data_IF_486189431537
#
_entry.id   IF_486189431537
#
_cell.length_a   1.000
_cell.length_b   1.000
_cell.length_c   1.000
_cell.angle_alpha   90.00
_cell.angle_beta   90.00
_cell.angle_gamma   90.00
#
_symmetry.space_group_name_H-M   'P 1'
#
loop_
_entity.id
_entity.type
_entity.pdbx_description
1 polymer ?
2 non-polymer ?
3 non-polymer ?
4 water ?
#
# COMPACT_ATOMS: atom_id res chain seq x y z
N UNK A 1 -18.54 -17.13 -7.19
CA UNK A 1 -18.19 -18.25 -8.16
C UNK A 1 -18.56 -19.66 -7.32
N UNK A 2 -17.57 -20.05 -6.54
CA UNK A 2 -16.54 -21.12 -6.88
C UNK A 2 -16.55 -21.69 -8.31
N UNK A 3 -16.59 -20.83 -9.32
CA UNK A 3 -16.45 -21.35 -10.69
C UNK A 3 -15.54 -20.53 -11.58
N UNK A 4 -15.05 -21.20 -12.62
CA UNK A 4 -14.22 -20.58 -13.64
C UNK A 4 -15.13 -20.16 -14.80
N UNK A 5 -15.20 -18.85 -15.05
CA UNK A 5 -16.01 -18.31 -16.16
C UNK A 5 -15.63 -18.96 -17.49
N UNK A 6 -16.62 -19.17 -18.36
CA UNK A 6 -16.36 -19.81 -19.66
C UNK A 6 -15.39 -19.02 -20.57
N UNK A 7 -15.33 -17.70 -20.37
CA UNK A 7 -14.40 -16.85 -21.11
C UNK A 7 -13.04 -16.66 -20.40
N UNK A 8 -12.85 -17.27 -19.23
CA UNK A 8 -11.51 -17.28 -18.60
C UNK A 8 -10.62 -18.32 -19.28
N UNK A 9 -9.32 -18.03 -19.34
CA UNK A 9 -8.34 -18.98 -19.85
C UNK A 9 -7.50 -19.50 -18.68
N UNK A 10 -7.40 -20.82 -18.58
CA UNK A 10 -6.53 -21.45 -17.60
C UNK A 10 -5.56 -22.35 -18.36
N UNK A 11 -4.27 -22.04 -18.27
CA UNK A 11 -3.25 -22.84 -18.97
C UNK A 11 -3.30 -24.28 -18.50
N UNK A 12 -3.14 -25.24 -19.43
CA UNK A 12 -3.13 -26.66 -19.06
C UNK A 12 -2.13 -27.01 -17.94
N UNK A 13 -1.00 -26.30 -17.84
CA UNK A 13 -0.02 -26.54 -16.76
C UNK A 13 -0.34 -25.84 -15.43
N UNK A 14 -1.29 -24.89 -15.43
CA UNK A 14 -1.70 -24.25 -14.17
C UNK A 14 -2.51 -25.22 -13.32
N UNK A 15 -2.46 -25.01 -12.01
CA UNK A 15 -3.21 -25.82 -11.04
C UNK A 15 -4.14 -24.90 -10.28
N UNK A 16 -5.40 -24.88 -10.73
CA UNK A 16 -6.43 -24.07 -10.09
C UNK A 16 -7.33 -25.00 -9.29
N UNK A 17 -7.24 -24.91 -7.95
CA UNK A 17 -7.92 -25.88 -7.09
C UNK A 17 -9.44 -25.65 -7.08
N UNK A 18 -10.20 -26.75 -7.00
CA UNK A 18 -11.65 -26.70 -7.00
C UNK A 18 -12.12 -25.78 -5.88
N UNK A 19 -13.03 -24.86 -6.23
CA UNK A 19 -13.54 -23.86 -5.28
C UNK A 19 -13.08 -22.45 -5.63
N UNK A 20 -11.99 -22.32 -6.39
CA UNK A 20 -11.51 -21.00 -6.82
C UNK A 20 -12.51 -20.33 -7.77
N UNK A 21 -12.63 -19.01 -7.66
CA UNK A 21 -13.50 -18.21 -8.50
C UNK A 21 -12.66 -17.41 -9.49
N UNK A 22 -12.95 -17.54 -10.78
CA UNK A 22 -12.17 -16.87 -11.82
C UNK A 22 -13.13 -16.20 -12.80
N UNK A 23 -12.99 -14.88 -12.95
CA UNK A 23 -13.96 -14.07 -13.68
C UNK A 23 -13.74 -14.04 -15.18
N UNK A 24 -14.64 -13.35 -15.87
CA UNK A 24 -14.62 -13.29 -17.34
C UNK A 24 -13.31 -12.70 -17.90
N UNK A 25 -12.82 -13.33 -18.97
CA UNK A 25 -11.62 -12.89 -19.67
C UNK A 25 -10.37 -12.76 -18.79
N UNK A 26 -10.39 -13.43 -17.62
CA UNK A 26 -9.16 -13.55 -16.84
C UNK A 26 -8.25 -14.57 -17.51
N UNK A 27 -6.97 -14.58 -17.13
CA UNK A 27 -5.97 -15.39 -17.78
C UNK A 27 -4.99 -15.92 -16.71
N UNK A 28 -5.01 -17.24 -16.54
CA UNK A 28 -4.11 -17.91 -15.62
C UNK A 28 -3.01 -18.59 -16.43
N UNK A 29 -1.79 -18.08 -16.30
CA UNK A 29 -0.71 -18.54 -17.17
C UNK A 29 -0.05 -19.84 -16.75
N UNK A 30 0.96 -20.28 -17.53
CA UNK A 30 1.63 -21.56 -17.23
C UNK A 30 2.22 -21.61 -15.83
N UNK A 31 2.11 -22.78 -15.19
CA UNK A 31 2.76 -23.10 -13.92
C UNK A 31 2.29 -22.22 -12.75
N UNK A 32 1.09 -21.64 -12.89
CA UNK A 32 0.48 -20.90 -11.78
C UNK A 32 -0.22 -21.88 -10.83
N UNK A 33 -0.29 -21.50 -9.55
CA UNK A 33 -1.05 -22.24 -8.53
C UNK A 33 -2.05 -21.25 -7.98
N UNK A 34 -3.33 -21.66 -7.93
CA UNK A 34 -4.35 -20.82 -7.36
C UNK A 34 -5.15 -21.69 -6.37
N UNK A 35 -5.16 -21.29 -5.10
CA UNK A 35 -5.86 -22.05 -4.05
C UNK A 35 -7.38 -21.93 -4.09
N UNK A 36 -8.08 -22.77 -3.30
CA UNK A 36 -9.53 -22.91 -3.44
C UNK A 36 -10.34 -21.74 -2.86
N UNK A 37 -9.70 -20.88 -2.07
CA UNK A 37 -10.40 -19.75 -1.42
C UNK A 37 -10.00 -18.42 -2.09
N UNK A 38 -9.45 -18.54 -3.30
CA UNK A 38 -9.03 -17.36 -4.06
C UNK A 38 -10.17 -16.90 -4.99
N UNK A 39 -10.33 -15.59 -5.12
CA UNK A 39 -11.22 -15.02 -6.12
C UNK A 39 -10.42 -14.07 -7.00
N UNK A 40 -10.52 -14.28 -8.31
CA UNK A 40 -9.79 -13.48 -9.30
C UNK A 40 -10.81 -12.77 -10.20
N UNK A 41 -10.73 -11.44 -10.26
CA UNK A 41 -11.71 -10.63 -10.99
C UNK A 41 -11.56 -10.61 -12.49
N UNK A 42 -12.60 -10.12 -13.17
CA UNK A 42 -12.64 -10.03 -14.63
C UNK A 42 -11.40 -9.35 -15.21
N UNK A 43 -10.81 -9.92 -16.26
CA UNK A 43 -9.68 -9.29 -16.91
C UNK A 43 -8.33 -9.42 -16.21
N UNK A 44 -8.30 -9.98 -15.00
CA UNK A 44 -7.00 -10.14 -14.30
C UNK A 44 -6.12 -11.20 -14.99
N UNK A 45 -4.83 -10.88 -15.12
CA UNK A 45 -3.83 -11.79 -15.70
C UNK A 45 -2.74 -12.17 -14.68
N UNK A 46 -2.50 -13.49 -14.55
CA UNK A 46 -1.32 -14.03 -13.86
C UNK A 46 -0.40 -14.56 -14.95
N UNK A 47 0.71 -13.86 -15.20
CA UNK A 47 1.57 -14.12 -16.37
C UNK A 47 2.06 -15.57 -16.51
N UNK A 48 2.83 -16.02 -15.52
CA UNK A 48 3.26 -17.42 -15.38
C UNK A 48 3.94 -17.53 -14.03
N UNK A 49 4.06 -18.75 -13.51
CA UNK A 49 4.83 -19.01 -12.28
C UNK A 49 4.39 -18.12 -11.09
N UNK A 50 3.08 -17.93 -10.94
CA UNK A 50 2.54 -17.09 -9.83
C UNK A 50 1.84 -18.02 -8.83
N UNK A 51 2.06 -17.79 -7.52
CA UNK A 51 1.35 -18.53 -6.50
C UNK A 51 0.36 -17.58 -5.82
N UNK A 52 -0.93 -17.93 -5.87
CA UNK A 52 -1.97 -17.19 -5.15
C UNK A 52 -2.72 -18.18 -4.28
N UNK A 53 -2.78 -17.90 -2.98
CA UNK A 53 -3.47 -18.78 -2.05
C UNK A 53 -4.07 -17.99 -0.87
N UNK A 54 -4.52 -18.71 0.15
CA UNK A 54 -5.26 -18.08 1.27
C UNK A 54 -6.66 -17.63 0.91
N UNK A 55 -7.32 -16.97 1.87
CA UNK A 55 -8.61 -16.34 1.63
C UNK A 55 -8.34 -14.97 1.01
N UNK A 56 -8.24 -14.94 -0.32
CA UNK A 56 -7.67 -13.80 -1.05
C UNK A 56 -8.59 -13.34 -2.19
N UNK A 57 -8.98 -12.06 -2.16
CA UNK A 57 -9.85 -11.52 -3.20
C UNK A 57 -9.04 -10.55 -4.03
N UNK A 58 -9.08 -10.72 -5.34
CA UNK A 58 -8.32 -9.91 -6.28
C UNK A 58 -9.30 -9.31 -7.30
N UNK A 59 -9.21 -8.01 -7.53
CA UNK A 59 -10.19 -7.31 -8.37
C UNK A 59 -9.95 -7.45 -9.86
N UNK A 60 -10.34 -6.43 -10.62
CA UNK A 60 -10.33 -6.51 -12.08
C UNK A 60 -9.11 -5.91 -12.72
N UNK A 61 -8.72 -6.43 -13.89
CA UNK A 61 -7.71 -5.80 -14.75
C UNK A 61 -6.35 -5.65 -14.07
N UNK A 62 -6.05 -6.52 -13.11
CA UNK A 62 -4.71 -6.60 -12.51
C UNK A 62 -3.75 -7.36 -13.40
N UNK A 63 -2.47 -7.02 -13.34
CA UNK A 63 -1.46 -7.83 -14.03
C UNK A 63 -0.44 -8.27 -12.99
N UNK A 64 -0.28 -9.57 -12.83
CA UNK A 64 0.59 -10.11 -11.80
C UNK A 64 1.66 -10.95 -12.47
N UNK A 65 2.91 -10.56 -12.24
CA UNK A 65 4.04 -11.10 -12.99
C UNK A 65 4.65 -12.32 -12.30
N UNK A 66 5.50 -13.02 -13.05
CA UNK A 66 6.15 -14.26 -12.62
C UNK A 66 6.85 -14.14 -11.26
N UNK A 67 6.76 -15.22 -10.48
CA UNK A 67 7.47 -15.38 -9.20
C UNK A 67 6.94 -14.51 -8.06
N UNK A 68 5.79 -13.86 -8.29
CA UNK A 68 5.08 -13.16 -7.22
C UNK A 68 4.32 -14.20 -6.38
N UNK A 69 4.14 -13.89 -5.09
CA UNK A 69 3.45 -14.76 -4.11
C UNK A 69 2.38 -13.90 -3.39
N UNK A 70 1.11 -14.21 -3.63
CA UNK A 70 0.02 -13.35 -3.13
C UNK A 70 -0.94 -14.15 -2.25
N UNK A 71 -1.14 -13.70 -1.01
CA UNK A 71 -2.01 -14.41 -0.07
C UNK A 71 -1.26 -15.36 0.86
N UNK A 72 0.07 -15.43 0.68
CA UNK A 72 0.89 -16.40 1.39
C UNK A 72 0.92 -16.18 2.92
N UNK A 73 1.18 -17.28 3.63
CA UNK A 73 1.49 -17.27 5.07
C UNK A 73 2.44 -16.11 5.44
N UNK A 74 2.10 -15.33 6.46
CA UNK A 74 2.93 -14.19 6.76
C UNK A 74 4.14 -14.62 7.63
N UNK A 75 4.97 -13.64 7.96
CA UNK A 75 6.23 -13.90 8.68
C UNK A 75 6.18 -13.55 10.17
N UNK A 76 4.98 -13.21 10.66
CA UNK A 76 4.77 -12.92 12.08
C UNK A 76 5.02 -14.18 12.90
N UNK A 77 5.80 -14.06 13.99
CA UNK A 77 6.24 -15.23 14.75
C UNK A 77 5.07 -15.91 15.48
N UNK A 78 3.99 -15.16 15.68
CA UNK A 78 2.82 -15.71 16.38
C UNK A 78 1.83 -16.39 15.42
N UNK A 79 1.90 -16.08 14.14
CA UNK A 79 0.93 -16.67 13.21
C UNK A 79 0.99 -18.22 13.23
N UNK A 80 -0.17 -18.87 13.23
CA UNK A 80 -0.21 -20.33 13.33
C UNK A 80 -1.18 -21.01 12.35
N UNK A 81 -1.52 -20.33 11.25
CA UNK A 81 -2.34 -20.93 10.19
C UNK A 81 -3.79 -20.47 10.13
N UNK A 82 -4.15 -19.52 10.99
CA UNK A 82 -5.52 -18.97 10.99
C UNK A 82 -5.98 -18.44 9.62
N UNK A 83 -7.26 -18.67 9.28
CA UNK A 83 -7.79 -18.29 7.95
C UNK A 83 -7.99 -16.78 7.76
N UNK A 84 -6.87 -16.05 7.78
CA UNK A 84 -6.90 -14.59 7.64
C UNK A 84 -6.97 -14.24 6.14
N UNK A 85 -6.90 -12.96 5.81
CA UNK A 85 -7.35 -12.52 4.49
C UNK A 85 -6.42 -11.52 3.78
N UNK A 86 -6.51 -11.49 2.44
CA UNK A 86 -5.91 -10.43 1.62
C UNK A 86 -7.00 -9.92 0.67
N UNK A 87 -7.05 -8.60 0.48
CA UNK A 87 -7.94 -7.98 -0.52
C UNK A 87 -7.07 -7.11 -1.40
N UNK A 88 -7.24 -7.21 -2.71
CA UNK A 88 -6.48 -6.43 -3.69
C UNK A 88 -7.52 -5.85 -4.67
N UNK A 89 -7.41 -4.56 -4.99
CA UNK A 89 -8.41 -3.90 -5.86
C UNK A 89 -8.16 -4.10 -7.35
N UNK A 90 -8.25 -3.00 -8.11
CA UNK A 90 -8.28 -3.11 -9.59
C UNK A 90 -7.09 -2.40 -10.23
N UNK A 91 -6.70 -2.85 -11.42
CA UNK A 91 -5.73 -2.19 -12.26
C UNK A 91 -4.38 -2.01 -11.58
N UNK A 92 -3.97 -2.99 -10.78
CA UNK A 92 -2.64 -2.97 -10.17
C UNK A 92 -1.65 -3.69 -11.07
N UNK A 93 -0.42 -3.20 -11.09
CA UNK A 93 0.70 -3.84 -11.78
C UNK A 93 1.63 -4.38 -10.68
N UNK A 94 1.62 -5.70 -10.51
CA UNK A 94 2.33 -6.35 -9.42
C UNK A 94 3.48 -7.12 -10.08
N UNK A 95 4.70 -6.60 -9.91
CA UNK A 95 5.84 -7.02 -10.72
C UNK A 95 6.53 -8.28 -10.15
N UNK A 96 7.57 -8.76 -10.85
CA UNK A 96 8.24 -10.03 -10.51
C UNK A 96 8.67 -10.13 -9.05
N UNK A 97 8.45 -11.29 -8.42
CA UNK A 97 8.91 -11.54 -7.05
C UNK A 97 8.25 -10.70 -5.96
N UNK A 98 7.18 -9.97 -6.28
CA UNK A 98 6.44 -9.25 -5.22
C UNK A 98 5.85 -10.26 -4.23
N UNK A 99 5.88 -9.91 -2.95
CA UNK A 99 5.20 -10.74 -1.93
C UNK A 99 4.16 -9.91 -1.19
N UNK A 100 2.91 -10.42 -1.14
CA UNK A 100 1.85 -9.81 -0.35
C UNK A 100 1.29 -10.87 0.60
N UNK A 101 1.51 -10.71 1.90
CA UNK A 101 1.18 -11.76 2.85
C UNK A 101 -0.15 -11.54 3.55
N UNK A 102 -0.76 -12.61 4.02
CA UNK A 102 -2.05 -12.54 4.68
C UNK A 102 -1.95 -11.89 6.05
N UNK A 103 -3.09 -11.45 6.57
CA UNK A 103 -3.11 -10.77 7.88
C UNK A 103 -2.87 -11.68 9.08
N UNK A 104 -2.88 -11.10 10.28
CA UNK A 104 -2.85 -11.88 11.53
C UNK A 104 -4.12 -11.63 12.34
N UNK A 105 -4.52 -12.59 13.16
CA UNK A 105 -5.73 -12.41 13.97
C UNK A 105 -5.56 -11.21 14.89
N UNK A 106 -4.40 -11.13 15.52
CA UNK A 106 -4.07 -10.07 16.47
C UNK A 106 -4.05 -8.71 15.78
N UNK A 107 -3.59 -8.69 14.53
CA UNK A 107 -3.50 -7.45 13.78
C UNK A 107 -4.76 -6.99 13.05
N UNK A 108 -5.85 -7.75 13.17
CA UNK A 108 -7.11 -7.38 12.53
C UNK A 108 -7.55 -8.26 11.38
N UNK A 109 -6.68 -9.17 10.95
CA UNK A 109 -7.02 -10.26 10.02
C UNK A 109 -7.02 -9.94 8.54
N UNK A 110 -6.61 -8.73 8.16
CA UNK A 110 -6.67 -8.31 6.75
C UNK A 110 -5.43 -7.55 6.31
N UNK A 111 -4.87 -7.97 5.18
CA UNK A 111 -3.90 -7.17 4.43
C UNK A 111 -4.65 -6.63 3.21
N UNK A 112 -4.62 -5.31 3.00
CA UNK A 112 -5.41 -4.68 1.95
C UNK A 112 -4.56 -3.81 1.01
N UNK A 113 -4.86 -3.92 -0.29
CA UNK A 113 -4.23 -3.11 -1.35
C UNK A 113 -5.35 -2.54 -2.22
N UNK A 114 -5.28 -1.24 -2.52
CA UNK A 114 -6.30 -0.58 -3.32
C UNK A 114 -6.15 -0.80 -4.81
N UNK A 115 -6.30 0.28 -5.57
CA UNK A 115 -6.34 0.20 -7.02
C UNK A 115 -5.30 1.11 -7.67
N UNK A 116 -4.94 0.81 -8.92
CA UNK A 116 -4.02 1.62 -9.72
C UNK A 116 -2.63 1.79 -9.12
N UNK A 117 -2.18 0.81 -8.33
CA UNK A 117 -0.86 0.81 -7.72
C UNK A 117 0.18 0.12 -8.61
N UNK A 118 1.43 0.55 -8.45
CA UNK A 118 2.58 -0.11 -9.08
C UNK A 118 3.49 -0.62 -7.97
N UNK A 119 3.55 -1.95 -7.87
CA UNK A 119 4.44 -2.61 -6.93
C UNK A 119 5.60 -3.22 -7.72
N UNK A 120 6.75 -2.55 -7.65
CA UNK A 120 7.93 -2.93 -8.43
C UNK A 120 8.63 -4.21 -7.93
N UNK A 121 9.64 -4.67 -8.67
CA UNK A 121 10.28 -5.96 -8.42
C UNK A 121 10.64 -6.16 -6.95
N UNK A 122 10.25 -7.31 -6.40
CA UNK A 122 10.58 -7.69 -5.03
C UNK A 122 10.03 -6.75 -3.93
N UNK A 123 9.02 -5.93 -4.23
CA UNK A 123 8.34 -5.15 -3.19
C UNK A 123 7.67 -6.11 -2.20
N UNK A 124 7.60 -5.73 -0.93
CA UNK A 124 7.04 -6.61 0.10
C UNK A 124 5.95 -5.91 0.90
N UNK A 125 4.78 -6.54 0.96
CA UNK A 125 3.68 -6.06 1.78
C UNK A 125 3.39 -7.08 2.87
N UNK A 126 3.78 -6.75 4.09
CA UNK A 126 3.68 -7.64 5.26
C UNK A 126 2.23 -7.81 5.75
N UNK A 127 2.03 -8.79 6.63
CA UNK A 127 0.77 -8.95 7.34
C UNK A 127 0.19 -7.62 7.86
N UNK A 128 -1.11 -7.43 7.61
CA UNK A 128 -1.93 -6.37 8.22
C UNK A 128 -1.67 -4.94 7.69
N UNK A 129 -0.95 -4.84 6.58
CA UNK A 129 -0.71 -3.55 5.91
C UNK A 129 -1.96 -3.07 5.17
N UNK A 130 -2.03 -1.76 4.92
CA UNK A 130 -3.09 -1.18 4.09
C UNK A 130 -2.40 -0.22 3.12
N UNK A 131 -2.44 -0.56 1.83
CA UNK A 131 -1.90 0.29 0.79
C UNK A 131 -3.14 0.87 0.11
N UNK A 132 -3.13 2.17 -0.17
CA UNK A 132 -4.31 2.81 -0.76
C UNK A 132 -4.34 2.73 -2.27
N UNK A 133 -4.63 3.86 -2.93
CA UNK A 133 -4.72 3.88 -4.39
C UNK A 133 -3.60 4.72 -4.98
N UNK A 134 -3.16 4.38 -6.19
CA UNK A 134 -2.19 5.17 -6.99
C UNK A 134 -0.82 5.35 -6.34
N UNK A 135 -0.44 4.35 -5.55
CA UNK A 135 0.83 4.32 -4.84
C UNK A 135 1.88 3.63 -5.70
N UNK A 136 3.13 3.87 -5.35
CA UNK A 136 4.25 3.20 -5.99
C UNK A 136 5.21 2.70 -4.92
N UNK A 137 5.48 1.39 -4.93
CA UNK A 137 6.54 0.82 -4.10
C UNK A 137 7.65 0.39 -5.06
N UNK A 138 8.81 1.07 -4.98
CA UNK A 138 9.91 0.81 -5.92
C UNK A 138 10.66 -0.49 -5.60
N UNK A 139 11.68 -0.83 -6.42
CA UNK A 139 12.37 -2.11 -6.27
C UNK A 139 12.81 -2.37 -4.84
N UNK A 140 12.55 -3.57 -4.34
CA UNK A 140 13.00 -4.01 -3.01
C UNK A 140 12.47 -3.20 -1.81
N UNK A 141 11.48 -2.36 -2.03
CA UNK A 141 10.86 -1.63 -0.92
C UNK A 141 10.16 -2.63 0.00
N UNK A 142 10.20 -2.38 1.29
CA UNK A 142 9.68 -3.33 2.25
C UNK A 142 8.81 -2.65 3.31
N UNK A 143 7.55 -3.07 3.39
CA UNK A 143 6.64 -2.65 4.46
C UNK A 143 6.57 -3.77 5.49
N UNK A 144 6.97 -3.46 6.73
CA UNK A 144 6.82 -4.37 7.86
C UNK A 144 5.35 -4.47 8.29
N UNK A 145 5.06 -5.28 9.32
CA UNK A 145 3.68 -5.50 9.72
C UNK A 145 2.88 -4.24 10.10
N UNK A 146 1.61 -4.22 9.72
CA UNK A 146 0.65 -3.23 10.20
C UNK A 146 0.93 -1.82 9.66
N UNK A 147 1.73 -1.71 8.59
CA UNK A 147 2.05 -0.40 7.98
C UNK A 147 0.93 0.09 7.09
N UNK A 148 0.63 1.39 7.16
CA UNK A 148 -0.32 2.02 6.23
C UNK A 148 0.42 2.90 5.25
N UNK A 149 0.05 2.81 3.97
CA UNK A 149 0.59 3.66 2.91
C UNK A 149 -0.60 4.26 2.18
N UNK A 150 -0.79 5.58 2.36
CA UNK A 150 -2.01 6.26 1.93
C UNK A 150 -1.92 6.65 0.45
N UNK A 151 -3.04 7.13 -0.12
CA UNK A 151 -3.14 7.44 -1.55
C UNK A 151 -2.00 8.30 -2.09
N UNK A 152 -1.52 7.90 -3.27
CA UNK A 152 -0.51 8.64 -4.02
C UNK A 152 0.90 8.55 -3.46
N UNK A 153 1.09 7.88 -2.32
CA UNK A 153 2.42 7.85 -1.69
C UNK A 153 3.38 7.02 -2.53
N UNK A 154 4.65 7.40 -2.49
CA UNK A 154 5.74 6.71 -3.19
C UNK A 154 6.82 6.31 -2.18
N UNK A 155 7.21 5.04 -2.23
CA UNK A 155 8.29 4.53 -1.38
C UNK A 155 9.48 4.15 -2.29
N UNK A 156 10.59 4.84 -2.09
CA UNK A 156 11.79 4.67 -2.96
C UNK A 156 12.41 3.29 -2.87
N UNK A 157 13.30 2.99 -3.81
CA UNK A 157 13.90 1.66 -3.91
C UNK A 157 14.77 1.39 -2.69
N UNK A 158 14.73 0.13 -2.24
CA UNK A 158 15.55 -0.35 -1.11
C UNK A 158 15.18 0.33 0.21
N UNK A 159 13.94 0.81 0.31
CA UNK A 159 13.51 1.50 1.52
C UNK A 159 12.66 0.58 2.39
N UNK A 160 12.92 0.61 3.69
CA UNK A 160 12.17 -0.19 4.65
C UNK A 160 11.32 0.75 5.51
N UNK A 161 10.05 0.39 5.68
CA UNK A 161 9.14 1.11 6.58
C UNK A 161 8.88 0.19 7.78
N UNK A 162 9.14 0.69 8.99
CA UNK A 162 9.05 -0.12 10.22
C UNK A 162 7.62 -0.38 10.67
N UNK A 163 7.43 -1.44 11.46
CA UNK A 163 6.07 -1.88 11.81
C UNK A 163 5.23 -0.78 12.47
N UNK A 164 3.95 -0.76 12.10
CA UNK A 164 2.92 0.15 12.64
C UNK A 164 2.96 1.57 12.09
N UNK A 165 3.99 1.93 11.35
CA UNK A 165 4.12 3.31 10.83
C UNK A 165 3.04 3.65 9.78
N UNK A 166 2.65 4.93 9.74
CA UNK A 166 1.71 5.44 8.76
C UNK A 166 2.45 6.38 7.84
N UNK A 167 2.34 6.13 6.54
CA UNK A 167 2.89 7.00 5.52
C UNK A 167 1.70 7.74 4.91
N UNK A 168 1.67 9.06 5.09
CA UNK A 168 0.52 9.87 4.71
C UNK A 168 0.36 9.98 3.20
N UNK A 169 -0.81 10.46 2.77
CA UNK A 169 -1.12 10.66 1.37
C UNK A 169 -0.13 11.62 0.69
N UNK A 170 0.25 11.30 -0.55
CA UNK A 170 1.15 12.16 -1.37
C UNK A 170 2.56 12.32 -0.83
N UNK A 171 2.94 11.47 0.14
CA UNK A 171 4.31 11.42 0.64
C UNK A 171 5.26 10.88 -0.43
N UNK A 172 6.48 11.41 -0.45
CA UNK A 172 7.55 10.75 -1.19
C UNK A 172 8.67 10.36 -0.24
N UNK A 173 8.95 9.08 -0.16
CA UNK A 173 10.08 8.59 0.65
C UNK A 173 11.20 8.26 -0.31
N UNK A 174 12.37 8.86 -0.11
CA UNK A 174 13.53 8.67 -1.00
C UNK A 174 14.05 7.24 -0.91
N UNK A 175 14.90 6.85 -1.87
CA UNK A 175 15.47 5.52 -1.89
C UNK A 175 16.45 5.33 -0.73
N UNK A 176 16.79 4.08 -0.45
CA UNK A 176 17.81 3.73 0.55
C UNK A 176 17.55 4.42 1.90
N UNK A 177 16.29 4.42 2.33
CA UNK A 177 15.88 5.03 3.59
C UNK A 177 15.32 4.00 4.56
N UNK A 178 15.26 4.34 5.84
CA UNK A 178 14.59 3.51 6.84
C UNK A 178 13.65 4.42 7.60
N UNK A 179 12.35 4.15 7.50
CA UNK A 179 11.34 5.00 8.10
C UNK A 179 10.89 4.38 9.41
N UNK A 180 11.18 5.07 10.53
CA UNK A 180 10.95 4.51 11.86
C UNK A 180 9.75 5.13 12.59
N UNK A 181 9.27 6.28 12.11
CA UNK A 181 8.07 6.89 12.69
C UNK A 181 7.01 7.26 11.62
N UNK A 182 5.95 7.95 12.02
CA UNK A 182 4.88 8.29 11.07
C UNK A 182 5.25 9.50 10.18
N UNK A 183 4.80 9.46 8.93
CA UNK A 183 5.10 10.55 7.99
C UNK A 183 3.80 11.29 7.62
N UNK A 184 3.70 12.58 7.98
CA UNK A 184 2.48 13.33 7.67
C UNK A 184 2.21 13.40 6.17
N UNK A 185 0.95 13.65 5.79
CA UNK A 185 0.70 13.72 4.36
C UNK A 185 1.48 14.87 3.70
N UNK A 186 1.79 14.70 2.42
CA UNK A 186 2.38 15.74 1.56
C UNK A 186 3.87 15.99 1.77
N UNK A 187 4.50 15.17 2.60
CA UNK A 187 5.90 15.41 3.00
C UNK A 187 6.90 14.55 2.22
N UNK A 188 8.10 15.10 2.02
CA UNK A 188 9.23 14.33 1.51
C UNK A 188 10.03 13.83 2.70
N UNK A 189 10.33 12.53 2.72
CA UNK A 189 11.15 11.94 3.79
C UNK A 189 12.35 11.22 3.18
N UNK A 190 13.52 11.31 3.81
CA UNK A 190 14.74 10.68 3.30
C UNK A 190 15.68 10.40 4.46
N UNK A 191 16.45 9.32 4.33
CA UNK A 191 17.52 9.02 5.29
C UNK A 191 17.28 7.78 6.13
N UNK A 192 18.21 7.48 7.02
CA UNK A 192 18.05 6.35 7.91
C UNK A 192 18.61 6.67 9.30
N UNK A 193 17.73 6.96 10.28
CA UNK A 193 16.28 6.99 10.08
C UNK A 193 15.83 8.24 9.35
N UNK A 194 14.75 8.10 8.57
CA UNK A 194 14.30 9.17 7.70
C UNK A 194 13.83 10.38 8.49
N UNK A 195 14.14 11.54 7.92
CA UNK A 195 13.76 12.84 8.48
C UNK A 195 13.01 13.63 7.40
N UNK A 196 12.20 14.61 7.81
CA UNK A 196 11.41 15.38 6.83
C UNK A 196 12.26 16.38 6.04
N UNK A 197 11.91 16.55 4.77
CA UNK A 197 12.62 17.45 3.86
C UNK A 197 11.66 18.33 3.05
N UNK A 198 10.67 18.88 3.74
CA UNK A 198 9.73 19.79 3.13
C UNK A 198 8.55 19.08 2.48
N UNK A 199 7.75 19.85 1.78
CA UNK A 199 6.54 19.39 1.13
C UNK A 199 6.88 18.79 -0.23
N UNK A 200 6.15 17.75 -0.61
CA UNK A 200 6.28 17.16 -1.95
C UNK A 200 5.60 18.07 -3.01
N UNK A 201 6.20 19.24 -3.23
CA UNK A 201 5.59 20.27 -4.06
C UNK A 201 5.40 19.84 -5.52
N UNK A 202 6.43 19.24 -6.09
CA UNK A 202 6.36 18.80 -7.50
C UNK A 202 5.22 17.79 -7.69
N UNK A 203 5.10 16.87 -6.73
CA UNK A 203 4.03 15.89 -6.74
C UNK A 203 2.65 16.54 -6.71
N UNK A 204 2.46 17.50 -5.82
CA UNK A 204 1.17 18.19 -5.71
C UNK A 204 0.82 18.99 -6.95
N UNK A 205 1.82 19.62 -7.54
CA UNK A 205 1.62 20.39 -8.76
C UNK A 205 1.14 19.48 -9.89
N UNK A 206 1.84 18.37 -10.06
CA UNK A 206 1.53 17.44 -11.15
C UNK A 206 0.14 16.83 -10.97
N UNK A 207 -0.31 16.71 -9.72
CA UNK A 207 -1.58 16.09 -9.40
C UNK A 207 -2.74 17.08 -9.37
N UNK A 208 -2.46 18.31 -9.78
CA UNK A 208 -3.49 19.33 -9.96
C UNK A 208 -3.91 20.11 -8.72
N UNK A 209 -3.05 20.17 -7.70
CA UNK A 209 -3.36 20.99 -6.53
C UNK A 209 -3.24 22.47 -6.90
N UNK A 210 -4.12 23.30 -6.34
CA UNK A 210 -4.16 24.73 -6.64
C UNK A 210 -3.00 25.45 -5.93
N UNK A 211 -2.64 26.65 -6.41
CA UNK A 211 -1.64 27.53 -5.76
C UNK A 211 -1.98 27.69 -4.26
N UNK A 212 -3.26 27.93 -3.98
CA UNK A 212 -3.72 28.18 -2.61
C UNK A 212 -3.59 26.95 -1.69
N UNK A 213 -3.89 25.77 -2.23
CA UNK A 213 -3.76 24.50 -1.49
C UNK A 213 -2.31 24.20 -1.19
N UNK A 214 -1.43 24.44 -2.17
CA UNK A 214 0.00 24.18 -1.93
C UNK A 214 0.57 25.13 -0.87
N UNK A 215 0.19 26.40 -0.94
CA UNK A 215 0.61 27.36 0.08
C UNK A 215 0.11 26.96 1.47
N UNK A 216 -1.17 26.58 1.57
CA UNK A 216 -1.78 26.17 2.83
C UNK A 216 -1.08 24.94 3.44
N UNK A 217 -0.78 23.97 2.58
CA UNK A 217 -0.09 22.76 3.01
C UNK A 217 1.31 23.11 3.52
N UNK A 218 1.98 24.02 2.82
CA UNK A 218 3.30 24.47 3.25
C UNK A 218 3.20 25.15 4.61
N UNK A 219 2.13 25.91 4.82
CA UNK A 219 1.92 26.58 6.11
C UNK A 219 1.65 25.61 7.28
N UNK A 220 0.94 24.53 7.01
CA UNK A 220 0.73 23.47 8.00
C UNK A 220 2.06 22.76 8.30
N UNK A 221 2.85 22.51 7.25
CA UNK A 221 4.19 21.93 7.41
C UNK A 221 5.07 22.80 8.31
N UNK A 222 5.08 24.10 8.03
CA UNK A 222 5.85 25.04 8.86
C UNK A 222 5.37 25.07 10.33
N UNK A 223 4.07 25.01 10.54
CA UNK A 223 3.52 24.89 11.91
C UNK A 223 4.09 23.68 12.66
N UNK A 224 4.15 22.55 11.98
CA UNK A 224 4.66 21.33 12.60
C UNK A 224 6.17 21.41 12.83
N UNK A 225 6.91 21.83 11.82
CA UNK A 225 8.35 21.61 11.77
C UNK A 225 9.22 22.85 11.97
N UNK A 226 8.67 24.03 11.71
CA UNK A 226 9.45 25.27 11.82
C UNK A 226 9.05 26.14 13.02
N UNK A 227 7.78 26.09 13.40
CA UNK A 227 7.24 27.03 14.40
C UNK A 227 7.88 26.93 15.80
N UNK A 228 8.37 25.75 16.16
CA UNK A 228 8.97 25.52 17.48
C UNK A 228 7.93 25.12 18.53
N UNK A 229 6.65 25.17 18.14
CA UNK A 229 5.56 24.77 19.02
C UNK A 229 5.44 23.24 19.09
N UNK A 230 4.79 22.77 20.14
CA UNK A 230 4.51 21.33 20.31
C UNK A 230 3.41 20.92 19.35
N UNK A 231 3.37 19.64 19.00
CA UNK A 231 2.30 19.15 18.15
C UNK A 231 0.94 19.45 18.78
N UNK A 232 0.85 19.32 20.11
CA UNK A 232 -0.40 19.61 20.83
C UNK A 232 -0.84 21.04 20.59
N UNK A 233 0.12 21.97 20.60
CA UNK A 233 -0.16 23.39 20.34
C UNK A 233 -0.60 23.65 18.90
N UNK A 234 -0.04 22.94 17.94
CA UNK A 234 -0.33 23.25 16.53
C UNK A 234 -1.58 22.58 15.99
N UNK A 235 -2.01 21.47 16.60
CA UNK A 235 -3.21 20.75 16.14
C UNK A 235 -4.44 21.66 15.92
N UNK A 236 -4.81 22.49 16.93
CA UNK A 236 -5.89 23.46 16.70
C UNK A 236 -5.59 24.53 15.63
N UNK A 237 -4.33 24.97 15.52
CA UNK A 237 -3.97 25.93 14.47
C UNK A 237 -4.15 25.32 13.06
N UNK A 238 -3.80 24.04 12.93
CA UNK A 238 -3.99 23.33 11.65
C UNK A 238 -5.47 23.11 11.31
N UNK A 239 -6.25 22.75 12.33
CA UNK A 239 -7.69 22.58 12.14
C UNK A 239 -8.29 23.92 11.73
N UNK A 240 -7.81 24.99 12.35
CA UNK A 240 -8.26 26.35 12.01
C UNK A 240 -7.94 26.68 10.56
N UNK A 241 -6.71 26.42 10.13
CA UNK A 241 -6.31 26.61 8.74
C UNK A 241 -7.17 25.78 7.76
N UNK A 242 -7.57 24.57 8.17
CA UNK A 242 -8.38 23.68 7.35
C UNK A 242 -9.82 24.15 7.17
N UNK A 243 -10.25 25.13 7.99
CA UNK A 243 -11.57 25.75 7.84
C UNK A 243 -11.66 26.50 6.51
N UNK A 244 -10.51 27.01 6.04
CA UNK A 244 -10.46 27.68 4.74
C UNK A 244 -9.93 26.76 3.64
N UNK A 245 -8.93 25.94 3.95
CA UNK A 245 -8.29 25.12 2.91
C UNK A 245 -8.49 23.62 3.20
N UNK A 246 -9.48 23.01 2.51
CA UNK A 246 -9.94 21.64 2.78
C UNK A 246 -8.85 20.59 2.74
N UNK A 247 -7.88 20.76 1.83
CA UNK A 247 -6.73 19.86 1.71
C UNK A 247 -5.94 19.71 3.03
N UNK A 248 -5.96 20.73 3.90
CA UNK A 248 -5.22 20.70 5.16
C UNK A 248 -5.86 19.74 6.19
N UNK A 249 -7.12 19.39 5.98
CA UNK A 249 -7.82 18.41 6.83
C UNK A 249 -7.08 17.06 6.87
N UNK A 250 -6.42 16.72 5.76
CA UNK A 250 -5.58 15.50 5.69
C UNK A 250 -4.63 15.37 6.88
N UNK A 251 -4.08 16.49 7.37
CA UNK A 251 -3.23 16.45 8.58
C UNK A 251 -4.02 16.00 9.82
N UNK A 252 -5.17 16.63 10.05
CA UNK A 252 -6.00 16.31 11.22
C UNK A 252 -6.38 14.81 11.22
N UNK A 253 -6.80 14.31 10.06
CA UNK A 253 -7.19 12.91 9.92
C UNK A 253 -6.00 12.00 10.25
N UNK A 254 -4.82 12.38 9.75
CA UNK A 254 -3.57 11.65 10.00
C UNK A 254 -3.17 11.61 11.48
N UNK A 255 -3.25 12.75 12.17
CA UNK A 255 -2.89 12.84 13.58
C UNK A 255 -3.73 11.86 14.42
N UNK A 256 -4.99 11.70 14.04
CA UNK A 256 -5.91 10.82 14.76
C UNK A 256 -5.46 9.36 14.66
N UNK A 257 -4.86 9.02 13.52
CA UNK A 257 -4.44 7.65 13.26
C UNK A 257 -3.03 7.34 13.79
N UNK A 258 -2.16 8.34 13.78
CA UNK A 258 -0.76 8.21 14.19
C UNK A 258 -0.52 7.67 15.61
N UNK A 259 0.41 6.72 15.73
CA UNK A 259 0.70 6.07 17.01
C UNK A 259 2.19 6.06 17.37
N UNK A 260 3.05 6.33 16.39
CA UNK A 260 4.49 6.17 16.57
C UNK A 260 5.24 7.49 16.75
N UNK A 261 4.51 8.59 16.81
CA UNK A 261 5.13 9.94 16.79
C UNK A 261 5.53 10.28 15.36
N UNK A 262 5.98 11.52 15.13
CA UNK A 262 6.32 11.97 13.77
C UNK A 262 7.81 11.96 13.54
N UNK A 263 8.22 11.58 12.33
CA UNK A 263 9.59 11.81 11.90
C UNK A 263 9.92 13.28 12.09
N UNK A 264 11.10 13.56 12.64
CA UNK A 264 11.54 14.95 12.90
C UNK A 264 13.03 15.12 12.65
#
# INVERSE_FOLDING_TARGET
GSMIDKSAFVHPTAIVEEGASIGANAHIGPFCIVGPHVEIGEGTVLKSHVVVNGHTKIGRDNEIYQFASIGEVNQDLKYAGEPTRVEIGDRNRIRESVTIHRGTVQGGGLTKVGSDNLLMINAHIAHDCTVGNRCILANNATLAGHVSVDDFAIIGGMTAVHQFCIIGAHVMVGGCSGVAQDVPPYVIAQGNHATPFGVNIEGLKRRGFSREAITAIRNAYKLIYRSGKTLDEVKPEIAELAETYPEVKAFTDFFARSTRGLIR
#
